data_IF_231528234630
#
_entry.id   IF_231528234630
#
_cell.length_a   1.000
_cell.length_b   1.000
_cell.length_c   1.000
_cell.angle_alpha   90.00
_cell.angle_beta   90.00
_cell.angle_gamma   90.00
#
_symmetry.space_group_name_H-M   'P 1'
#
loop_
_entity.id
_entity.type
_entity.pdbx_description
1 polymer ?
#
# COMPACT_ATOMS: atom_id res chain seq x y z
N UNK A 1 3.43 -2.07 -37.06
CA UNK A 1 4.08 -2.43 -36.22
C UNK A 1 3.82 -1.74 -34.82
N UNK A 2 3.48 -2.43 -33.61
CA UNK A 2 2.80 -1.74 -32.45
C UNK A 2 3.93 -0.76 -31.68
N UNK A 3 4.08 -0.01 -31.57
CA UNK A 3 4.88 0.30 -30.81
C UNK A 3 4.64 -0.11 -29.68
N UNK A 4 6.33 -1.03 -28.71
CA UNK A 4 6.01 -1.30 -27.44
C UNK A 4 5.74 -0.19 -26.32
N UNK A 5 4.68 -0.46 -26.01
CA UNK A 5 4.53 0.50 -24.86
C UNK A 5 5.20 0.29 -24.03
N UNK A 6 6.24 1.34 -23.25
CA UNK A 6 7.29 1.12 -22.12
C UNK A 6 6.74 0.28 -21.19
N UNK A 7 7.04 -0.89 -20.22
CA UNK A 7 6.39 -1.41 -19.42
C UNK A 7 6.99 -0.36 -17.86
N UNK A 8 6.11 0.15 -17.77
CA UNK A 8 6.46 1.24 -16.74
C UNK A 8 6.56 0.36 -15.48
N UNK A 9 6.38 -0.23 -14.88
CA UNK A 9 6.20 -1.51 -13.92
C UNK A 9 7.79 -1.52 -14.05
N UNK A 10 8.47 -2.22 -15.37
CA UNK A 10 9.61 -2.74 -15.22
C UNK A 10 10.88 -1.65 -15.08
N UNK A 11 10.32 -0.73 -15.45
CA UNK A 11 10.96 0.77 -15.39
C UNK A 11 11.24 1.35 -13.91
N UNK A 12 10.25 1.78 -13.29
CA UNK A 12 10.30 1.79 -11.71
C UNK A 12 10.87 0.78 -11.20
N UNK A 13 11.05 -0.73 -11.37
CA UNK A 13 11.78 -1.93 -10.82
C UNK A 13 13.12 -1.91 -10.55
N UNK A 14 13.79 -1.17 -11.35
CA UNK A 14 15.10 -0.96 -12.47
C UNK A 14 15.50 0.03 -11.81
N UNK A 15 14.86 1.08 -11.67
CA UNK A 15 15.12 2.77 -10.83
C UNK A 15 15.60 2.00 -9.50
N UNK A 16 14.29 1.65 -8.96
CA UNK A 16 14.16 1.25 -7.78
C UNK A 16 15.71 0.17 -6.82
N UNK A 17 16.19 -1.20 -7.67
CA UNK A 17 17.36 -1.29 -7.77
C UNK A 17 18.13 -0.62 -7.61
N UNK A 18 18.55 -0.03 -8.45
CA UNK A 18 19.75 0.94 -8.41
C UNK A 18 20.06 2.31 -6.95
N UNK A 19 18.86 2.80 -6.67
CA UNK A 19 18.51 3.58 -5.53
C UNK A 19 18.52 2.85 -4.16
N UNK A 20 18.31 1.30 -4.65
CA UNK A 20 18.72 0.70 -3.31
C UNK A 20 19.69 0.66 -3.29
N UNK A 21 21.08 0.39 -4.44
CA UNK A 21 22.32 -0.43 -4.34
C UNK A 21 23.12 1.28 -3.63
N UNK A 22 22.78 2.27 -4.10
CA UNK A 22 23.03 3.75 -3.78
C UNK A 22 22.84 3.94 -2.11
N UNK A 23 21.23 3.40 -1.60
CA UNK A 23 21.00 3.61 -0.06
C UNK A 23 21.58 2.76 0.67
N UNK A 24 22.37 1.33 0.05
CA UNK A 24 23.10 0.39 0.73
C UNK A 24 24.70 1.03 0.89
N UNK A 25 24.89 1.37 0.53
CA UNK A 25 26.14 2.30 -0.11
C UNK A 25 26.52 3.20 0.93
N UNK A 26 25.35 4.03 1.48
CA UNK A 26 25.47 4.96 2.38
C UNK A 26 25.19 4.38 3.70
N UNK A 27 24.42 3.55 4.27
CA UNK A 27 24.20 3.22 5.43
C UNK A 27 23.78 1.42 4.97
N UNK A 28 25.48 0.90 5.61
CA UNK A 28 25.83 -0.52 5.29
C UNK A 28 24.40 -1.36 5.87
N UNK A 29 24.14 -2.42 5.57
CA UNK A 29 23.47 -3.68 6.14
C UNK A 29 23.22 -3.70 7.66
N UNK A 30 24.34 -3.90 8.53
CA UNK A 30 24.55 -4.26 9.25
C UNK A 30 24.00 -2.96 10.81
N UNK A 31 24.21 -1.27 9.97
CA UNK A 31 23.66 -0.73 10.89
C UNK A 31 22.69 0.13 10.54
N UNK A 32 21.94 -0.26 9.39
CA UNK A 32 20.23 -0.44 9.02
C UNK A 32 19.56 -1.10 10.08
N UNK A 33 20.03 -2.72 9.92
CA UNK A 33 19.56 -3.74 10.94
C UNK A 33 19.51 -3.66 12.30
N UNK A 34 20.39 -2.91 12.94
CA UNK A 34 20.47 -2.89 14.40
C UNK A 34 19.62 -1.48 14.80
N UNK A 35 19.65 -0.16 14.13
CA UNK A 35 18.22 0.64 13.31
C UNK A 35 16.90 -0.17 13.70
N UNK A 36 16.71 -0.98 12.87
CA UNK A 36 15.67 -1.54 12.95
C UNK A 36 14.83 -2.46 13.86
N UNK A 37 15.90 -2.96 14.79
CA UNK A 37 15.91 -3.67 15.52
C UNK A 37 15.72 -3.30 16.98
N UNK A 38 16.10 -1.76 16.63
CA UNK A 38 15.91 -0.89 18.26
C UNK A 38 13.65 -0.50 18.05
N UNK A 39 13.71 -0.23 17.15
CA UNK A 39 12.05 -0.23 16.54
C UNK A 39 11.53 -1.70 17.15
N UNK A 40 10.41 -1.04 18.64
CA UNK A 40 9.61 -2.32 18.89
C UNK A 40 8.15 -2.57 17.76
N UNK A 41 8.08 -3.88 17.10
CA UNK A 41 7.04 -4.21 16.54
C UNK A 41 5.67 -4.06 16.74
N UNK A 42 5.16 -3.19 16.18
CA UNK A 42 3.12 -3.48 16.39
C UNK A 42 2.40 -4.73 15.43
N UNK A 43 3.14 -5.82 15.87
CA UNK A 43 2.69 -7.44 14.85
C UNK A 43 1.40 -7.46 14.84
N UNK A 44 1.23 -7.81 13.92
CA UNK A 44 -0.52 -7.77 13.95
C UNK A 44 -1.75 -6.46 13.95
N UNK A 45 -1.12 -5.32 13.92
CA UNK A 45 -1.64 -4.43 14.05
C UNK A 45 -2.40 -4.31 12.76
N UNK A 46 -1.65 -4.47 11.68
CA UNK A 46 -2.42 -3.89 10.16
C UNK A 46 -3.61 -5.01 9.95
N UNK A 47 -3.19 -6.09 9.97
CA UNK A 47 -4.05 -7.10 10.16
C UNK A 47 -5.59 -6.88 10.65
N UNK A 48 -5.45 -6.75 11.81
CA UNK A 48 -6.45 -6.54 12.77
C UNK A 48 -7.11 -4.91 12.79
N UNK A 49 -7.02 -4.01 12.29
CA UNK A 49 -7.44 -3.02 11.79
C UNK A 49 -8.39 -2.93 10.26
N UNK A 50 -7.74 -3.88 9.17
CA UNK A 50 -8.40 -4.52 8.57
C UNK A 50 -9.71 -5.45 8.25
N UNK A 51 -9.31 -6.27 9.21
CA UNK A 51 -10.03 -7.64 9.65
C UNK A 51 -11.32 -6.71 10.06
N UNK A 52 -11.26 -5.85 10.70
CA UNK A 52 -13.07 -5.31 11.35
C UNK A 52 -14.06 -5.11 10.73
N UNK A 53 -15.22 -5.92 11.43
CA UNK A 53 -16.45 -6.07 10.74
C UNK A 53 -17.53 -5.30 10.79
N UNK A 54 -17.32 -4.43 12.13
CA UNK A 54 -18.55 -3.29 12.70
C UNK A 54 -18.12 -2.01 12.05
N UNK A 55 -17.05 -1.68 11.17
CA UNK A 55 -16.93 -0.52 10.44
C UNK A 55 -16.49 -0.58 9.06
N UNK A 56 -16.08 0.77 8.69
CA UNK A 56 -15.81 0.61 7.05
C UNK A 56 -14.52 0.85 7.07
N UNK A 57 -13.10 -0.23 6.25
CA UNK A 57 -11.76 0.44 6.69
C UNK A 57 -11.18 0.97 5.56
N UNK A 58 -10.79 1.67 5.86
CA UNK A 58 -10.11 2.68 4.54
C UNK A 58 -8.51 2.76 4.72
N UNK A 59 -7.93 2.30 4.20
CA UNK A 59 -6.22 2.50 3.76
C UNK A 59 -6.53 4.00 3.83
N UNK A 60 -6.07 5.14 3.99
CA UNK A 60 -6.12 5.93 3.65
C UNK A 60 -4.57 6.64 2.85
N UNK A 61 -3.96 7.16 1.35
CA UNK A 61 -3.07 7.13 1.06
C UNK A 61 -2.43 8.79 1.18
N UNK A 62 -1.39 8.57 1.99
CA UNK A 62 -0.13 10.23 1.52
C UNK A 62 0.38 9.87 0.26
N UNK A 63 -0.08 10.85 -0.82
CA UNK A 63 0.68 10.60 -2.05
C UNK A 63 0.81 11.90 -3.08
N UNK A 64 1.96 12.37 -2.73
CA UNK A 64 2.24 13.99 -3.47
C UNK A 64 1.92 13.79 -5.09
N UNK A 65 2.22 12.67 -5.50
CA UNK A 65 2.60 12.33 -7.19
C UNK A 65 1.78 11.09 -7.59
N UNK A 66 1.46 11.03 -8.88
CA UNK A 66 1.26 9.69 -9.37
C UNK A 66 1.74 9.59 -10.97
N UNK A 67 2.40 8.57 -11.47
CA UNK A 67 2.77 8.94 -12.99
C UNK A 67 1.11 9.32 -13.54
N UNK A 68 -0.19 8.56 -13.60
CA UNK A 68 -0.88 8.77 -14.04
C UNK A 68 -2.00 10.26 -14.07
N UNK A 69 -1.31 11.35 -13.07
CA UNK A 69 -2.15 12.33 -12.68
C UNK A 69 -0.88 13.68 -12.78
N UNK A 70 0.52 12.85 -12.46
CA UNK A 70 1.20 14.14 -12.40
C UNK A 70 1.05 14.67 -10.53
N UNK A 71 1.40 15.63 -10.30
CA UNK A 71 1.48 16.58 -8.68
C UNK A 71 0.01 16.17 -8.43
N UNK A 72 -0.69 15.67 -6.88
CA UNK A 72 -2.37 15.73 -6.91
C UNK A 72 -2.05 17.04 -5.66
N UNK A 73 -0.85 17.16 -4.92
CA UNK A 73 -0.91 18.25 -4.21
C UNK A 73 0.35 18.82 -4.24
N UNK A 74 0.25 20.10 -4.26
CA UNK A 74 1.49 21.11 -4.13
C UNK A 74 2.69 21.55 -2.82
N UNK A 75 1.55 21.63 -2.22
CA UNK A 75 1.66 22.26 -0.61
C UNK A 75 1.56 20.70 -0.17
N UNK A 76 2.68 19.52 -0.36
CA UNK A 76 2.53 18.21 0.44
C UNK A 76 3.16 18.22 2.07
N UNK A 77 2.65 18.25 2.85
CA UNK A 77 3.21 17.50 4.74
C UNK A 77 2.40 16.21 4.59
N UNK A 78 3.02 15.53 4.48
CA UNK A 78 2.50 14.02 4.59
C UNK A 78 2.06 13.49 6.45
N UNK A 79 2.80 14.45 7.49
CA UNK A 79 2.46 14.14 8.61
C UNK A 79 1.31 15.09 9.18
N UNK A 80 1.46 16.06 8.53
CA UNK A 80 0.05 17.10 9.01
C UNK A 80 -1.41 15.98 7.91
N UNK A 81 -1.22 15.68 6.80
CA UNK A 81 -2.29 15.00 5.89
C UNK A 81 -2.93 13.53 7.00
N UNK A 82 -1.52 12.95 7.63
CA UNK A 82 -1.89 11.45 8.37
C UNK A 82 -2.37 11.98 9.50
N UNK A 83 -2.42 12.78 10.41
CA UNK A 83 -3.09 13.66 11.50
C UNK A 83 -4.16 13.70 10.93
N UNK A 84 -4.30 14.27 9.84
CA UNK A 84 -6.30 14.69 9.64
C UNK A 84 -7.03 13.05 8.71
N UNK A 85 -6.10 12.36 8.89
CA UNK A 85 -6.56 10.45 8.41
C UNK A 85 -6.96 10.13 9.68
N UNK A 86 -6.01 10.22 10.47
CA UNK A 86 -6.00 9.32 11.38
C UNK A 86 -7.36 10.03 12.42
N UNK A 87 -7.97 11.19 12.80
CA UNK A 87 -8.64 12.06 13.49
C UNK A 87 -10.02 11.82 12.30
N UNK A 88 -10.32 11.48 11.40
CA UNK A 88 -10.99 11.02 10.34
C UNK A 88 -11.24 9.54 10.44
N UNK A 89 -10.58 8.95 11.16
CA UNK A 89 -10.90 7.46 11.24
C UNK A 89 -10.06 6.23 10.48
N UNK A 90 -9.79 6.59 9.46
CA UNK A 90 -8.34 5.90 8.88
C UNK A 90 -8.45 4.74 9.48
N UNK A 91 -8.42 3.34 9.15
CA UNK A 91 -8.12 2.09 9.41
C UNK A 91 -7.02 1.85 9.57
N UNK A 92 -5.96 2.68 8.28
CA UNK A 92 -4.58 2.33 8.43
C UNK A 92 -3.89 3.83 7.65
N UNK A 93 -3.23 3.94 7.26
CA UNK A 93 -2.43 5.03 6.26
C UNK A 93 -1.05 4.34 5.67
N UNK A 94 -1.41 4.60 4.37
CA UNK A 94 -0.34 3.90 3.45
C UNK A 94 0.51 5.72 3.08
N UNK A 95 1.82 5.34 2.96
CA UNK A 95 2.91 6.28 2.64
C UNK A 95 3.45 6.07 2.02
N UNK A 96 3.64 6.70 0.39
CA UNK A 96 4.36 6.36 -0.67
C UNK A 96 5.81 6.94 -0.26
N UNK A 97 7.16 5.62 -0.62
CA UNK A 97 8.30 6.35 -0.36
C UNK A 97 8.97 6.28 -1.71
N UNK A 98 8.46 5.99 -2.54
CA UNK A 98 9.33 5.89 -3.89
C UNK A 98 9.18 7.20 -4.71
N UNK A 99 10.49 7.15 -4.73
CA UNK A 99 11.00 8.95 -4.48
C UNK A 99 10.89 9.55 -6.31
N UNK A 100 11.12 8.19 -7.24
CA UNK A 100 11.25 9.07 -8.94
C UNK A 100 9.79 9.19 -9.75
N UNK A 101 8.87 8.46 -9.20
CA UNK A 101 7.74 8.63 -9.78
C UNK A 101 6.22 9.02 -9.12
N UNK A 102 6.71 9.50 -7.56
CA UNK A 102 5.71 9.39 -6.49
C UNK A 102 6.02 10.49 -5.62
N UNK A 103 7.15 10.89 -6.00
CA UNK A 103 7.59 12.29 -5.47
C UNK A 103 8.21 11.94 -3.54
N UNK A 104 7.91 10.79 -3.27
CA UNK A 104 7.91 9.82 -2.01
C UNK A 104 9.14 9.82 -1.23
N UNK A 105 8.94 9.97 0.13
CA UNK A 105 10.90 9.35 0.80
C UNK A 105 10.56 8.69 2.10
N UNK A 106 11.30 7.97 2.49
CA UNK A 106 11.36 7.30 4.15
C UNK A 106 10.94 8.19 4.68
N UNK A 107 11.63 9.27 5.28
CA UNK A 107 11.72 10.57 5.97
C UNK A 107 9.95 10.95 5.80
N UNK A 108 8.90 10.76 4.84
CA UNK A 108 7.65 11.12 5.45
C UNK A 108 7.40 9.42 6.02
N UNK A 109 7.46 8.64 5.50
CA UNK A 109 7.10 7.42 6.90
C UNK A 109 7.61 7.94 7.88
N UNK A 110 8.53 8.11 8.26
CA UNK A 110 9.34 8.88 9.64
C UNK A 110 8.61 9.70 10.19
N UNK A 111 8.01 10.67 9.42
CA UNK A 111 7.29 11.91 10.06
C UNK A 111 5.92 11.54 10.44
N UNK A 112 5.19 10.65 9.80
CA UNK A 112 3.79 10.37 9.74
C UNK A 112 3.92 9.53 10.71
N UNK A 113 5.15 8.31 11.51
CA UNK A 113 4.91 7.93 12.39
C UNK A 113 5.19 8.37 13.72
N UNK A 114 5.84 9.22 14.04
CA UNK A 114 5.76 10.44 15.13
C UNK A 114 4.45 10.95 15.58
N UNK A 115 3.39 11.21 14.24
CA UNK A 115 2.47 11.98 14.67
C UNK A 115 0.48 10.88 15.20
N UNK A 116 0.96 9.68 14.67
CA UNK A 116 0.04 9.05 14.42
C UNK A 116 -0.12 7.68 15.04
N UNK A 117 -1.37 6.93 15.73
CA UNK A 117 -0.70 5.88 16.30
C UNK A 117 -1.57 4.48 15.39
N UNK A 118 -2.09 5.01 14.24
CA UNK A 118 -2.61 4.07 13.53
C UNK A 118 -1.63 2.93 12.77
N UNK A 119 -2.12 1.99 12.44
CA UNK A 119 -0.81 0.84 11.29
C UNK A 119 -0.83 1.82 10.06
N UNK A 120 0.96 1.60 9.62
CA UNK A 120 1.14 2.53 8.57
C UNK A 120 1.95 1.16 7.85
N UNK A 121 1.40 1.70 6.49
CA UNK A 121 2.12 0.85 5.03
C UNK A 121 2.99 1.62 4.28
N UNK A 122 4.03 1.03 4.40
CA UNK A 122 5.12 1.43 3.34
C UNK A 122 4.68 0.88 1.65
N UNK A 123 4.09 2.36 1.18
CA UNK A 123 3.79 1.69 0.05
C UNK A 123 4.96 2.26 -0.96
N UNK A 124 5.64 0.87 -1.63
CA UNK A 124 6.81 1.09 -2.13
C UNK A 124 7.09 0.23 -3.18
N UNK A 125 7.65 -0.51 -4.30
CA UNK A 125 7.75 -1.31 -5.24
C UNK A 125 9.21 -2.26 -4.02
N UNK A 126 9.20 -3.07 -3.11
CA UNK A 126 10.07 -3.61 -2.79
C UNK A 126 10.30 -4.91 -3.10
N UNK A 127 12.02 -4.75 -3.69
CA UNK A 127 12.53 -5.82 -4.21
C UNK A 127 14.00 -6.76 -3.60
N UNK A 128 13.93 -5.62 -2.34
CA UNK A 128 14.78 -6.53 -1.67
C UNK A 128 14.75 -6.61 -0.17
N UNK A 129 15.57 -7.11 0.51
CA UNK A 129 15.62 -7.21 2.02
C UNK A 129 15.64 -6.03 2.81
N UNK A 130 16.79 -5.65 2.14
CA UNK A 130 17.49 -4.20 2.80
C UNK A 130 16.01 -3.39 2.62
N UNK A 131 15.09 -3.43 2.10
CA UNK A 131 13.89 -2.22 1.45
C UNK A 131 12.83 -2.45 2.83
N UNK A 132 13.00 -3.73 3.31
CA UNK A 132 12.06 -4.61 4.61
C UNK A 132 12.92 -3.81 6.00
N UNK A 133 14.30 -3.87 6.02
CA UNK A 133 14.92 -3.28 6.89
C UNK A 133 14.88 -1.75 6.80
N UNK A 134 14.84 -1.41 6.03
CA UNK A 134 14.52 0.30 5.84
C UNK A 134 12.83 0.62 6.47
N UNK A 135 11.60 -0.02 6.07
CA UNK A 135 10.26 -0.03 6.56
C UNK A 135 10.74 -0.41 8.24
N UNK A 136 11.17 -0.78 8.42
CA UNK A 136 11.17 -1.70 9.97
C UNK A 136 11.65 -0.31 10.53
N UNK A 137 12.88 0.03 10.26
CA UNK A 137 13.53 1.51 10.91
C UNK A 137 12.69 2.34 10.71
N UNK A 138 11.65 2.68 9.97
CA UNK A 138 11.09 3.82 9.20
C UNK A 138 9.57 3.74 10.43
N UNK A 139 9.35 2.53 10.73
CA UNK A 139 8.16 2.94 11.58
C UNK A 139 7.34 2.27 11.04
N UNK A 140 7.32 1.26 9.83
CA UNK A 140 5.85 0.80 9.43
C UNK A 140 5.49 -0.79 10.19
N UNK A 141 4.10 -0.58 10.04
CA UNK A 141 3.45 -2.11 10.42
C UNK A 141 3.35 -3.08 8.96
N UNK A 142 3.66 -2.54 8.29
CA UNK A 142 3.27 -3.36 6.76
C UNK A 142 4.10 -2.72 5.65
N UNK A 143 4.29 -3.68 4.73
CA UNK A 143 4.73 -3.23 3.64
C UNK A 143 4.24 -3.60 2.39
N UNK A 144 3.82 -3.13 1.02
CA UNK A 144 3.74 -3.84 -0.07
C UNK A 144 4.51 -5.31 -0.78
N UNK A 145 4.08 -5.80 -1.29
CA UNK A 145 4.45 -6.65 -1.84
C UNK A 145 3.97 -6.91 -3.69
N UNK A 146 4.33 -6.39 -4.33
CA UNK A 146 3.68 -6.05 -5.71
C UNK A 146 3.75 -7.59 -6.61
N UNK A 147 2.88 -8.05 -6.74
CA UNK A 147 2.99 -9.73 -7.34
C UNK A 147 3.79 -9.94 -8.68
N UNK A 148 3.22 -8.82 -9.49
CA UNK A 148 3.68 -8.30 -10.71
C UNK A 148 5.20 -8.05 -11.13
N UNK A 149 5.76 -7.62 -9.79
CA UNK A 149 7.45 -6.65 -9.81
C UNK A 149 7.91 -8.02 -9.02
N UNK A 150 7.79 -9.28 -8.80
CA UNK A 150 8.71 -10.27 -8.51
C UNK A 150 8.32 -12.06 -8.95
N UNK A 151 9.38 -12.66 -9.03
CA UNK A 151 9.29 -14.16 -9.32
C UNK A 151 8.80 -14.71 -8.20
N UNK A 152 8.27 -16.04 -8.67
CA UNK A 152 7.34 -16.31 -6.82
C UNK A 152 8.50 -16.66 -6.25
N UNK A 153 9.70 -16.97 -6.13
CA UNK A 153 11.07 -17.39 -5.54
C UNK A 153 11.25 -16.31 -4.70
N UNK A 154 11.45 -14.81 -5.54
CA UNK A 154 11.58 -13.59 -4.35
C UNK A 154 10.38 -12.83 -3.79
N UNK A 155 9.36 -13.40 -4.12
CA UNK A 155 7.82 -12.73 -3.24
C UNK A 155 8.38 -13.62 -2.10
N UNK A 156 8.01 -15.22 -2.63
CA UNK A 156 7.96 -15.80 -1.11
C UNK A 156 9.28 -15.73 -0.06
N UNK A 157 10.51 -15.43 -0.90
CA UNK A 157 11.50 -14.95 0.40
C UNK A 157 11.11 -13.73 0.90
N UNK A 158 10.87 -12.54 0.38
CA UNK A 158 10.43 -11.55 1.06
C UNK A 158 9.34 -11.52 1.52
N UNK A 159 8.07 -12.23 1.39
CA UNK A 159 6.77 -12.22 1.78
C UNK A 159 7.50 -12.68 3.78
N UNK A 160 8.25 -13.88 3.51
CA UNK A 160 8.71 -14.94 4.38
C UNK A 160 9.47 -13.97 5.44
N UNK A 161 10.63 -13.18 5.41
CA UNK A 161 11.34 -12.08 5.86
C UNK A 161 10.96 -10.91 6.57
N UNK A 162 9.62 -10.49 5.37
CA UNK A 162 8.89 -9.69 6.06
C UNK A 162 8.13 -9.93 7.67
N UNK A 163 7.64 -11.49 7.42
CA UNK A 163 6.90 -12.28 8.54
C UNK A 163 8.11 -12.31 10.15
N UNK A 164 9.55 -12.32 9.57
CA UNK A 164 10.58 -12.38 10.21
C UNK A 164 10.51 -11.17 11.08
N UNK A 165 10.15 -9.80 10.45
CA UNK A 165 10.45 -8.94 10.74
C UNK A 165 9.34 -7.94 11.98
N UNK A 166 8.44 -8.72 11.56
CA UNK A 166 7.28 -8.85 12.61
C UNK A 166 6.23 -7.74 11.22
N UNK A 167 6.44 -7.73 10.33
CA UNK A 167 5.80 -6.81 8.79
C UNK A 167 4.91 -7.41 8.29
N UNK A 168 3.17 -7.08 8.58
CA UNK A 168 2.76 -7.36 7.57
C UNK A 168 2.95 -7.10 6.50
N UNK A 169 2.37 -7.82 5.46
CA UNK A 169 2.85 -8.25 3.83
C UNK A 169 1.26 -7.52 3.06
N UNK A 170 1.42 -6.43 2.49
CA UNK A 170 -0.46 -6.27 1.80
C UNK A 170 0.22 -6.64 0.21
N UNK A 171 -0.09 -8.42 -0.24
CA UNK A 171 0.08 -8.31 -1.27
C UNK A 171 -0.55 -8.05 -2.69
N UNK A 172 -0.15 -7.31 -3.26
CA UNK A 172 -0.82 -6.58 -4.34
C UNK A 172 -1.03 -7.63 -5.79
N UNK A 173 -1.91 -7.89 -5.89
CA UNK A 173 -2.77 -8.74 -7.35
C UNK A 173 -3.41 -7.89 -8.44
N UNK A 174 -3.32 -8.21 -9.95
CA UNK A 174 -3.76 -7.19 -10.74
C UNK A 174 -5.11 -8.22 -11.52
N UNK A 175 -4.28 -9.66 -11.79
CA UNK A 175 -5.12 -10.49 -12.46
C UNK A 175 -5.19 -12.37 -11.76
N UNK A 176 -5.81 -13.22 -11.94
CA UNK A 176 -6.15 -14.40 -11.57
C UNK A 176 -4.76 -15.06 -11.69
N UNK A 177 -3.92 -14.90 -12.45
CA UNK A 177 -2.73 -15.89 -12.23
C UNK A 177 -1.41 -15.09 -11.15
N UNK A 178 -1.55 -13.65 -11.20
CA UNK A 178 -0.74 -12.95 -10.02
C UNK A 178 -1.56 -13.31 -8.49
N UNK A 179 -3.02 -13.63 -8.78
CA UNK A 179 -3.72 -14.12 -7.55
C UNK A 179 -3.41 -15.85 -6.88
N UNK A 180 -2.85 -16.38 -7.74
CA UNK A 180 -2.38 -17.61 -7.43
C UNK A 180 -1.51 -17.72 -7.24
N UNK A 181 -0.47 -16.83 -7.39
CA UNK A 181 0.79 -17.07 -7.08
C UNK A 181 1.14 -16.43 -5.80
N UNK A 182 0.31 -15.17 -5.26
CA UNK A 182 0.21 -14.83 -3.88
C UNK A 182 -0.62 -15.80 -3.08
N UNK A 183 -1.78 -16.24 -3.40
CA UNK A 183 -2.23 -17.92 -2.81
C UNK A 183 -1.12 -19.26 -2.56
N UNK A 184 -0.60 -19.32 -3.44
CA UNK A 184 0.76 -20.13 -3.02
C UNK A 184 1.84 -19.84 -2.46
N UNK A 185 1.88 -19.13 -2.00
CA UNK A 185 3.05 -17.96 -0.83
C UNK A 185 2.17 -17.84 0.45
N UNK A 186 1.06 -18.28 0.46
CA UNK A 186 0.82 -17.92 2.01
C UNK A 186 0.19 -17.07 2.13
N UNK A 187 0.15 -15.68 1.26
CA UNK A 187 -0.83 -14.87 1.48
C UNK A 187 -1.86 -14.15 2.37
N UNK A 188 -1.84 -14.01 3.70
CA UNK A 188 -2.87 -13.69 3.73
C UNK A 188 -4.04 -11.89 3.73
N UNK A 189 -3.00 -11.17 3.50
CA UNK A 189 -3.78 -9.86 3.02
C UNK A 189 -3.53 -9.59 1.68
N UNK A 190 -4.65 -9.71 0.76
CA UNK A 190 -4.08 -9.39 -0.53
C UNK A 190 -5.30 -8.43 -1.12
N UNK A 191 -4.39 -7.15 -2.02
CA UNK A 191 -4.81 -5.92 -2.65
C UNK A 191 -5.15 -6.29 -4.11
N UNK A 192 -6.14 -6.08 -4.35
CA UNK A 192 -6.63 -6.30 -5.70
C UNK A 192 -6.43 -4.78 -6.48
N UNK A 193 -5.76 -4.47 -7.14
CA UNK A 193 -5.48 -2.99 -7.76
C UNK A 193 -5.83 -3.53 -9.34
N UNK A 194 -7.03 -2.12 -8.99
CA UNK A 194 -7.77 -1.93 -10.49
C UNK A 194 -7.06 -1.77 -11.57
N UNK A 195 -6.05 -0.86 -11.44
CA UNK A 195 -5.02 -0.24 -12.26
C UNK A 195 -4.17 -1.24 -12.44
N UNK A 196 -4.10 -1.47 -13.60
CA UNK A 196 -3.03 -1.78 -14.42
C UNK A 196 -1.43 -0.96 -14.18
N UNK A 197 -0.46 -1.62 -13.65
CA UNK A 197 1.08 -0.67 -13.64
C UNK A 197 1.43 -1.10 -14.28
N UNK A 198 1.16 -1.85 -15.89
CA UNK A 198 2.10 -1.47 -16.77
C UNK A 198 1.71 -0.24 -17.53
N UNK A 199 0.44 -0.15 -18.11
CA UNK A 199 -0.43 0.60 -18.93
C UNK A 199 -1.09 2.27 -17.81
N UNK A 200 -1.21 2.01 -16.94
CA UNK A 200 -2.03 2.97 -16.15
C UNK A 200 -3.15 2.65 -16.08
N UNK A 201 -4.20 1.67 -16.81
CA UNK A 201 -5.28 1.92 -17.32
C UNK A 201 -6.35 1.03 -16.15
N UNK A 202 -7.65 1.61 -15.80
CA UNK A 202 -8.02 1.39 -14.58
C UNK A 202 -9.12 0.83 -14.82
N UNK A 203 -9.44 -0.64 -14.71
CA UNK A 203 -10.29 -1.08 -14.66
C UNK A 203 -11.28 -1.91 -13.05
N UNK A 204 -12.37 -1.17 -12.60
CA UNK A 204 -12.66 -1.46 -11.32
C UNK A 204 -13.60 -3.18 -11.01
N UNK A 205 -13.57 -3.68 -12.29
CA UNK A 205 -14.04 -5.51 -12.57
C UNK A 205 -13.49 -6.64 -12.10
N UNK A 206 -11.68 -5.72 -12.41
CA UNK A 206 -10.97 -6.74 -11.62
C UNK A 206 -10.99 -6.82 -10.41
N UNK A 207 -11.41 -6.08 -9.49
CA UNK A 207 -11.64 -6.66 -8.06
C UNK A 207 -13.12 -7.50 -7.75
N UNK A 208 -14.12 -7.58 -8.59
CA UNK A 208 -15.08 -8.02 -8.84
C UNK A 208 -14.98 -9.37 -9.30
N UNK A 209 -13.83 -9.52 -10.34
CA UNK A 209 -13.98 -10.90 -10.92
C UNK A 209 -12.92 -12.13 -10.20
N UNK A 210 -11.99 -10.79 -9.21
CA UNK A 210 -11.19 -11.84 -8.38
C UNK A 210 -11.81 -12.50 -7.01
N UNK A 211 -12.37 -11.49 -6.14
CA UNK A 211 -13.09 -11.52 -4.95
C UNK A 211 -13.87 -12.98 -4.73
N UNK A 212 -14.05 -13.60 -5.96
CA UNK A 212 -14.84 -14.92 -5.96
C UNK A 212 -13.90 -15.99 -5.74
N UNK A 213 -12.45 -15.70 -5.86
CA UNK A 213 -11.50 -16.66 -6.25
C UNK A 213 -11.09 -16.45 -4.83
N UNK A 214 -11.01 -15.63 -4.22
CA UNK A 214 -10.01 -15.47 -2.66
C UNK A 214 -10.90 -16.48 -1.48
N UNK A 215 -9.95 -17.38 -0.46
CA UNK A 215 -10.14 -18.02 0.47
C UNK A 215 -11.30 -16.99 1.40
N UNK A 216 -12.21 -17.66 2.20
CA UNK A 216 -12.74 -16.22 3.40
C UNK A 216 -11.68 -16.23 4.42
N UNK A 217 -10.62 -16.81 4.36
CA UNK A 217 -9.85 -16.48 5.55
C UNK A 217 -8.91 -15.47 5.21
N UNK A 218 -8.89 -15.09 4.05
CA UNK A 218 -7.78 -13.89 3.35
C UNK A 218 -8.70 -12.30 3.74
N UNK A 219 -7.97 -11.66 3.89
CA UNK A 219 -8.39 -9.86 4.20
C UNK A 219 -7.96 -9.19 2.55
N UNK A 220 -9.03 -9.26 2.03
CA UNK A 220 -9.48 -8.99 0.61
C UNK A 220 -9.57 -7.08 0.67
N UNK A 221 -8.27 -6.53 -0.12
CA UNK A 221 -8.64 -5.20 -0.12
C UNK A 221 -8.70 -4.72 -1.60
N UNK A 222 -9.74 -3.98 -1.72
CA UNK A 222 -9.58 -2.99 -3.28
C UNK A 222 -8.82 -1.86 -3.13
N UNK A 223 -7.87 -1.49 -4.25
CA UNK A 223 -7.19 -0.65 -4.47
C UNK A 223 -7.24 0.08 -6.15
N UNK A 224 -7.50 1.07 -5.77
CA UNK A 224 -7.09 2.30 -7.03
C UNK A 224 -9.37 2.16 -7.40
N UNK A 225 -9.86 3.14 -8.09
CA UNK A 225 -10.45 3.63 -9.31
C UNK A 225 -12.13 3.87 -8.48
N UNK A 226 -11.73 3.84 -6.47
CA UNK A 226 -12.56 4.38 -5.74
C UNK A 226 -12.72 5.32 -5.84
N UNK A 227 -14.37 5.91 -5.63
CA UNK A 227 -14.50 7.25 -5.48
C UNK A 227 -15.94 7.34 -4.63
N UNK A 228 -16.70 6.42 -4.26
CA UNK A 228 -18.26 7.23 -3.73
C UNK A 228 -18.33 6.00 -2.79
N UNK A 229 -19.34 6.40 -1.56
CA UNK A 229 -19.96 5.50 -1.01
C UNK A 229 -19.95 3.80 -1.41
N UNK A 230 -21.08 4.52 -2.67
CA UNK A 230 -21.85 3.23 -2.70
C UNK A 230 -20.49 2.27 -3.81
N UNK A 231 -19.84 2.06 -3.99
CA UNK A 231 -18.20 1.77 -4.48
C UNK A 231 -18.15 1.14 -3.15
N UNK A 232 -17.85 1.04 -1.88
CA UNK A 232 -17.63 0.93 -1.09
C UNK A 232 -18.79 -0.11 -0.45
N UNK A 233 -19.85 0.31 -0.67
CA UNK A 233 -20.83 -0.73 -0.29
C UNK A 233 -20.81 -2.12 -1.12
N UNK A 234 -21.05 -1.83 -2.47
CA UNK A 234 -21.28 -2.79 -3.19
C UNK A 234 -19.93 -3.46 -3.31
N UNK A 235 -18.81 -3.02 -3.00
CA UNK A 235 -17.51 -3.79 -3.16
C UNK A 235 -17.55 -4.71 -1.61
N UNK A 236 -17.65 -4.07 -0.65
CA UNK A 236 -18.09 -4.63 0.98
C UNK A 236 -19.04 -6.39 0.65
N UNK A 237 -20.31 -5.72 0.11
CA UNK A 237 -21.29 -6.38 -0.11
C UNK A 237 -20.34 -8.11 -0.88
N UNK A 238 -19.71 -7.32 -2.03
CA UNK A 238 -19.09 -9.21 -2.43
C UNK A 238 -17.76 -9.70 -1.58
N UNK A 239 -17.69 -9.20 -0.42
CA UNK A 239 -16.19 -9.73 0.32
C UNK A 239 -15.55 -9.31 0.71
N UNK A 240 -15.05 -8.01 0.05
CA UNK A 240 -14.11 -6.83 0.47
C UNK A 240 -14.01 -6.16 1.83
N UNK A 241 -12.82 -6.58 2.58
CA UNK A 241 -12.69 -6.19 3.90
C UNK A 241 -12.59 -4.66 4.65
N UNK A 242 -11.28 -4.21 3.31
CA UNK A 242 -10.98 -2.73 3.64
C UNK A 242 -10.34 -2.15 1.84
N UNK A 243 -10.30 -0.93 2.09
CA UNK A 243 -10.14 -0.03 0.87
C UNK A 243 -9.13 0.72 0.96
N UNK A 244 -7.94 0.72 -0.20
CA UNK A 244 -6.98 1.88 -0.07
C UNK A 244 -7.19 2.90 -1.50
N UNK A 245 -7.38 4.02 -0.46
CA UNK A 245 -7.65 5.59 -1.44
C UNK A 245 -6.63 6.48 -1.27
N UNK A 246 -6.12 6.70 -2.30
CA UNK A 246 -5.02 7.80 -2.40
C UNK A 246 -5.86 9.23 -3.07
N UNK A 247 -6.33 8.99 -4.24
CA UNK A 247 -6.43 10.08 -5.23
C UNK A 247 -7.25 11.49 -5.16
N UNK A 248 -8.99 10.40 -4.66
CA UNK A 248 -9.57 11.26 -4.23
C UNK A 248 -9.43 11.91 -2.73
N UNK A 249 -8.57 11.50 -2.09
CA UNK A 249 -8.35 12.45 -0.88
C UNK A 249 -6.93 13.54 -1.12
N UNK A 250 -6.09 13.28 -1.87
CA UNK A 250 -5.01 14.00 -2.45
C UNK A 250 -5.41 15.22 -3.14
N UNK A 251 -6.52 15.06 -3.59
CA UNK A 251 -7.09 16.62 -4.61
C UNK A 251 -7.92 17.11 -3.91
N UNK A 252 -8.52 16.58 -3.00
CA UNK A 252 -9.77 17.80 -2.06
C UNK A 252 -8.90 18.67 -1.36
N UNK A 253 -9.65 19.97 -1.01
CA UNK A 253 -9.30 20.70 -0.22
C UNK A 253 -8.84 20.34 1.19
N UNK A 254 -9.42 19.73 1.86
CA UNK A 254 -9.11 19.26 2.97
C UNK A 254 -9.32 17.41 2.72
N UNK A 255 -7.96 16.95 3.02
CA UNK A 255 -8.04 15.29 2.46
C UNK A 255 -8.59 13.93 4.16
N UNK A 256 -8.16 14.93 5.17
CA UNK A 256 -9.02 14.70 6.34
C UNK A 256 -10.65 14.25 6.53
N UNK A 257 -11.10 15.46 6.19
CA UNK A 257 -12.80 15.73 5.78
C UNK A 257 -13.08 15.16 4.83
N UNK A 258 -12.32 15.08 3.55
CA UNK A 258 -12.92 14.45 2.35
C UNK A 258 -13.07 12.48 2.91
N UNK A 259 -12.52 12.20 3.74
CA UNK A 259 -12.12 10.96 4.43
C UNK A 259 -13.31 10.42 5.10
N UNK A 260 -13.34 11.06 6.42
CA UNK A 260 -14.29 11.23 7.23
C UNK A 260 -16.09 10.97 6.67
N UNK A 261 -16.23 11.94 5.35
CA UNK A 261 -17.47 12.36 5.05
C UNK A 261 -17.90 11.22 3.85
N UNK A 262 -16.39 10.44 3.53
CA UNK A 262 -16.89 8.90 3.04
C UNK A 262 -17.50 7.74 3.82
N UNK A 263 -16.68 7.71 4.68
CA UNK A 263 -17.03 6.74 6.10
C UNK A 263 -18.07 7.20 6.35
N UNK A 264 -19.28 8.38 6.69
CA UNK A 264 -19.90 8.62 7.10
C UNK A 264 -21.36 7.99 6.13
N UNK A 265 -20.70 8.91 4.84
CA UNK A 265 -21.65 8.05 4.03
C UNK A 265 -21.97 6.78 2.93
N UNK A 266 -21.00 5.75 3.85
CA UNK A 266 -20.90 4.61 3.59
C UNK A 266 -21.96 3.96 4.81
N UNK A 267 -22.04 4.23 5.84
CA UNK A 267 -22.59 3.65 6.83
C UNK A 267 -23.86 3.56 6.56
N UNK A 268 -24.79 2.35 6.76
CA UNK A 268 -26.35 2.83 6.70
C UNK A 268 -27.29 3.59 7.20
N UNK A 269 -28.35 4.60 6.75
CA UNK A 269 -29.26 5.27 7.70
C UNK A 269 -29.51 4.37 8.23
#
# INVERSE_FOLDING_TARGET
MREATADLLATIVAGTRRIVEVREQREPRAALEARALRRQPRAGSFAAALGRTDRVNVIAECKRRSPSRGVLRASYDAAAIAAGYAAAGAAAISVLTEPTFFDGALEHLEAVRAVVDVPLLRKDFIVSEYQLLEARAAGADAVLLIVGALDVGRLSELHGLAAALELASLVEVYDAAELDRALSIGARIIGVNNRNLRTLDVDVQASDALIARMPKDVIAVSESGLRTADDLRRLRALGYSAFLIGERFMTAEDPGRALRELIEATVPC
#
